data_IF_948289046439
#
_entry.id   IF_948289046439
#
_cell.length_a   1.000
_cell.length_b   1.000
_cell.length_c   1.000
_cell.angle_alpha   90.00
_cell.angle_beta   90.00
_cell.angle_gamma   90.00
#
_symmetry.space_group_name_H-M   'P 1'
#
loop_
_entity.id
_entity.type
_entity.pdbx_description
1 polymer ?
#
# COMPACT_ATOMS: atom_id res chain seq x y z
N UNK A 1 -14.88 -39.11 10.46
CA UNK A 1 -14.80 -38.16 9.14
C UNK A 1 -13.72 -37.43 9.34
N UNK A 2 -12.73 -36.84 8.54
CA UNK A 2 -12.29 -35.57 8.50
C UNK A 2 -12.49 -33.72 8.68
N UNK A 3 -12.68 -33.53 9.38
CA UNK A 3 -12.88 -31.84 9.00
C UNK A 3 -11.97 -31.38 8.33
N UNK A 4 -12.12 -31.25 7.08
CA UNK A 4 -10.62 -30.60 6.39
C UNK A 4 -11.06 -28.86 6.50
N UNK A 5 -9.94 -28.44 7.34
CA UNK A 5 -9.87 -27.18 7.38
C UNK A 5 -9.37 -26.95 6.45
N UNK A 6 -9.91 -25.91 5.09
CA UNK A 6 -9.53 -25.53 4.55
C UNK A 6 -8.39 -24.43 4.72
N UNK A 7 -7.21 -24.35 3.84
CA UNK A 7 -5.74 -23.86 4.28
C UNK A 7 -6.30 -22.86 4.30
N UNK A 8 -6.31 -21.51 5.49
CA UNK A 8 -6.17 -20.33 5.51
C UNK A 8 -5.03 -19.99 4.34
N UNK A 9 -5.32 -19.20 3.47
CA UNK A 9 -4.29 -18.86 2.62
C UNK A 9 -3.52 -17.38 3.26
N UNK A 10 -2.90 -17.91 3.58
CA UNK A 10 -1.74 -16.77 4.09
C UNK A 10 -1.44 -16.69 2.67
N UNK A 11 -1.97 -15.15 2.46
CA UNK A 11 -1.86 -14.42 1.24
C UNK A 11 0.06 -13.87 1.55
N UNK A 12 1.07 -14.04 1.19
CA UNK A 12 2.71 -13.53 1.43
C UNK A 12 2.05 -11.88 0.71
N UNK A 13 3.18 -10.96 1.11
CA UNK A 13 3.21 -9.93 1.51
C UNK A 13 3.26 -9.61 -0.09
N UNK A 14 4.12 -10.51 -0.63
CA UNK A 14 4.63 -10.35 -2.07
C UNK A 14 3.66 -10.14 -3.25
N UNK A 15 1.93 -10.68 -3.09
CA UNK A 15 1.15 -10.79 -3.49
C UNK A 15 0.50 -9.41 -3.78
N UNK A 16 0.24 -8.75 -3.00
CA UNK A 16 0.04 -7.15 -2.73
C UNK A 16 1.26 -6.49 -3.19
N UNK A 17 2.49 -6.63 -3.47
CA UNK A 17 3.34 -5.48 -4.17
C UNK A 17 3.66 -6.52 -5.50
N UNK A 18 2.95 -7.50 -5.79
CA UNK A 18 2.99 -7.59 -7.82
C UNK A 18 3.47 -6.54 -8.39
N UNK A 19 3.91 -7.08 -9.36
CA UNK A 19 4.34 -6.10 -10.70
C UNK A 19 3.42 -5.32 -11.05
N UNK A 20 1.99 -5.33 -11.33
CA UNK A 20 1.09 -4.03 -11.31
C UNK A 20 0.63 -3.08 -10.50
N UNK A 21 1.03 -3.47 -9.26
CA UNK A 21 0.67 -2.36 -8.01
C UNK A 21 1.92 -1.47 -8.66
N UNK A 22 3.05 -2.40 -8.43
CA UNK A 22 3.62 -1.19 -8.68
C UNK A 22 4.21 -0.16 -10.23
N UNK A 23 4.03 -0.55 -10.97
CA UNK A 23 3.55 -0.50 -12.16
C UNK A 23 2.90 0.92 -12.27
N UNK A 24 1.26 0.82 -11.40
CA UNK A 24 0.50 1.88 -11.16
C UNK A 24 1.36 2.92 -10.60
N UNK A 25 2.48 3.11 -9.22
CA UNK A 25 2.91 3.67 -8.54
C UNK A 25 3.58 4.23 -9.19
N UNK A 26 4.40 3.66 -10.25
CA UNK A 26 5.33 4.02 -11.05
C UNK A 26 4.67 4.99 -11.94
N UNK A 27 3.82 4.73 -12.90
CA UNK A 27 2.93 5.66 -13.77
C UNK A 27 1.86 6.55 -12.93
N UNK A 28 1.84 6.89 -11.62
CA UNK A 28 1.62 8.07 -10.93
C UNK A 28 2.30 8.90 -10.75
N UNK A 29 3.63 8.46 -9.56
CA UNK A 29 4.96 9.16 -9.96
C UNK A 29 5.20 10.29 -11.20
N UNK A 30 5.11 9.61 -12.13
CA UNK A 30 5.83 10.26 -13.87
C UNK A 30 5.01 10.87 -14.47
N UNK A 31 3.57 10.83 -13.74
CA UNK A 31 2.66 11.83 -14.00
C UNK A 31 2.62 13.40 -14.37
N UNK A 32 2.77 14.16 -15.33
CA UNK A 32 2.91 15.26 -14.98
C UNK A 32 2.89 16.36 -13.94
N UNK A 33 1.76 15.89 -13.15
CA UNK A 33 1.35 16.58 -11.69
C UNK A 33 2.44 16.45 -10.67
N UNK A 34 2.92 15.36 -10.12
CA UNK A 34 3.75 15.34 -9.75
C UNK A 34 5.21 15.31 -9.76
N UNK A 35 5.58 14.62 -11.36
CA UNK A 35 6.64 14.45 -12.18
C UNK A 35 7.83 14.44 -11.54
N UNK A 36 7.83 13.15 -10.76
CA UNK A 36 8.76 12.73 -10.21
C UNK A 36 10.29 12.01 -11.08
N UNK A 37 11.35 12.24 -10.67
CA UNK A 37 12.77 12.31 -11.39
C UNK A 37 12.59 10.27 -11.31
N UNK A 38 13.11 9.80 -12.64
CA UNK A 38 13.20 8.28 -12.26
C UNK A 38 13.76 7.71 -11.46
N UNK A 39 15.20 8.45 -11.09
CA UNK A 39 15.89 7.74 -10.00
C UNK A 39 15.53 8.03 -8.92
N UNK A 40 14.23 8.71 -8.39
CA UNK A 40 13.72 9.10 -7.25
C UNK A 40 12.71 8.25 -6.94
N UNK A 41 11.34 8.23 -8.05
CA UNK A 41 10.62 7.20 -8.08
C UNK A 41 10.80 6.00 -7.89
N UNK A 42 12.00 5.48 -8.80
CA UNK A 42 12.29 4.08 -8.53
C UNK A 42 12.68 3.96 -6.91
N UNK A 43 13.84 4.73 -6.49
CA UNK A 43 14.07 4.25 -5.22
C UNK A 43 12.79 4.45 -4.43
N UNK A 44 12.01 5.41 -4.00
CA UNK A 44 10.92 5.21 -3.76
C UNK A 44 9.89 4.01 -3.50
N UNK A 45 9.87 3.07 -4.79
CA UNK A 45 9.25 2.15 -4.99
C UNK A 45 9.91 1.04 -4.98
N UNK A 46 11.59 0.98 -4.80
CA UNK A 46 12.56 0.44 -4.13
C UNK A 46 12.63 -0.05 -2.46
N UNK A 47 12.19 1.22 -2.27
CA UNK A 47 12.50 1.16 -0.06
C UNK A 47 11.11 0.44 0.13
N UNK A 48 9.73 0.13 -0.83
CA UNK A 48 8.28 -0.06 -1.07
C UNK A 48 8.71 -1.99 -1.41
N UNK A 49 9.52 -2.22 -2.07
CA UNK A 49 9.86 -3.77 -2.31
C UNK A 49 10.41 -4.09 -1.37
N UNK A 50 11.43 -3.14 -0.90
CA UNK A 50 12.52 -4.22 -0.01
C UNK A 50 11.73 -4.17 1.72
N UNK A 51 10.37 -4.01 1.83
CA UNK A 51 10.21 -4.02 3.31
C UNK A 51 9.91 -5.12 3.86
N UNK A 52 10.43 -5.14 4.97
CA UNK A 52 10.10 -6.31 6.03
C UNK A 52 8.81 -6.13 6.69
N UNK A 53 7.96 -7.64 6.35
CA UNK A 53 6.27 -7.58 6.94
C UNK A 53 6.44 -8.59 7.89
N UNK A 54 5.24 -7.74 9.27
CA UNK A 54 5.70 -8.09 10.24
C UNK A 54 4.15 -8.43 10.43
N UNK A 55 3.08 -9.29 10.62
CA UNK A 55 2.19 -9.87 10.60
C UNK A 55 1.64 -9.57 12.27
N UNK A 56 0.57 -9.51 12.61
CA UNK A 56 0.38 -9.43 14.14
C UNK A 56 -1.10 -10.06 14.13
N UNK A 57 -1.49 -10.87 15.32
CA UNK A 57 -2.41 -11.45 15.44
C UNK A 57 -4.02 -10.27 15.68
N UNK A 58 -2.89 -9.32 16.80
CA UNK A 58 -3.75 -8.08 17.50
C UNK A 58 -3.87 -6.55 16.39
N UNK A 59 -4.92 -5.66 16.53
CA UNK A 59 -4.38 -4.32 16.10
C UNK A 59 -3.36 -3.73 16.85
N UNK A 60 -2.71 -3.04 16.32
CA UNK A 60 -1.97 -1.71 16.50
C UNK A 60 -1.89 -0.89 17.41
N UNK A 61 -2.32 -0.82 18.80
CA UNK A 61 -3.10 0.60 19.94
C UNK A 61 -1.81 1.42 19.42
N UNK A 62 -2.63 2.61 19.06
CA UNK A 62 -1.54 3.67 19.56
C UNK A 62 -2.35 4.66 20.38
N UNK A 63 -1.57 5.07 21.69
CA UNK A 63 -2.35 5.70 22.59
C UNK A 63 -1.37 7.38 22.37
N UNK A 64 -1.98 8.15 22.54
CA UNK A 64 -0.94 9.23 22.86
C UNK A 64 -1.81 10.74 23.57
N UNK A 65 -1.33 11.48 24.07
CA UNK A 65 -2.45 12.47 24.61
C UNK A 65 -2.20 13.53 24.01
N UNK A 66 -3.24 14.42 23.82
CA UNK A 66 -3.38 15.92 23.46
C UNK A 66 -3.61 16.92 24.19
N UNK A 67 -2.91 18.23 24.38
CA UNK A 67 -3.41 18.65 25.21
C UNK A 67 -4.12 19.72 24.23
N UNK A 68 -5.51 20.00 24.44
CA UNK A 68 -6.33 20.78 24.06
C UNK A 68 -6.00 22.58 24.22
N UNK A 69 -6.01 23.63 23.42
CA UNK A 69 -5.99 24.99 23.96
C UNK A 69 -6.58 25.41 24.79
N UNK A 70 -7.66 24.34 25.65
CA UNK A 70 -8.27 24.84 26.53
C UNK A 70 -7.25 24.68 27.81
N UNK A 71 -6.12 24.01 28.20
CA UNK A 71 -5.60 23.40 28.79
C UNK A 71 -5.72 21.98 29.49
N UNK A 72 -6.66 21.48 28.68
CA UNK A 72 -6.91 19.70 29.08
C UNK A 72 -6.11 19.63 28.42
N UNK A 73 -5.75 18.19 28.82
CA UNK A 73 -5.12 17.07 28.17
C UNK A 73 -6.19 15.72 28.28
N UNK A 74 -5.90 15.28 27.05
CA UNK A 74 -7.04 14.29 26.37
C UNK A 74 -6.22 13.08 26.07
N UNK A 75 -6.38 12.05 26.43
CA UNK A 75 -5.91 10.65 26.11
C UNK A 75 -6.59 10.28 24.68
N UNK A 76 -6.16 9.97 23.65
CA UNK A 76 -6.18 9.37 22.56
C UNK A 76 -6.02 8.07 22.50
N UNK A 77 -6.97 6.68 21.94
CA UNK A 77 -6.39 5.47 21.67
C UNK A 77 -6.92 5.44 20.46
N UNK A 78 -5.70 5.18 19.51
CA UNK A 78 -6.70 5.05 18.38
C UNK A 78 -5.98 3.36 17.58
N UNK A 79 -6.75 2.49 17.47
CA UNK A 79 -6.22 0.93 16.80
C UNK A 79 -6.10 1.07 15.07
N UNK A 80 -4.51 0.88 14.92
CA UNK A 80 -4.93 0.83 13.59
C UNK A 80 -4.61 -0.47 12.77
N UNK A 81 -5.10 -1.07 11.56
CA UNK A 81 -4.30 -2.17 10.78
C UNK A 81 -3.18 -2.45 10.72
N UNK A 82 -2.75 -1.12 10.04
CA UNK A 82 -1.10 -1.30 9.70
C UNK A 82 -0.48 -0.53 9.81
N UNK A 83 0.92 0.04 9.87
CA UNK A 83 1.90 0.50 10.05
C UNK A 83 3.04 0.44 8.92
N UNK A 84 3.43 1.70 8.92
CA UNK A 84 4.67 1.49 8.05
C UNK A 84 5.83 2.30 8.84
N UNK A 85 6.88 1.56 9.41
CA UNK A 85 8.19 2.63 10.16
C UNK A 85 9.02 2.67 9.18
N UNK A 86 9.37 3.77 7.87
CA UNK A 86 10.26 4.11 7.33
C UNK A 86 11.42 3.96 7.83
N UNK A 87 12.34 4.10 8.89
CA UNK A 87 13.48 4.12 9.26
C UNK A 87 14.34 2.72 9.62
N UNK A 88 12.76 2.15 9.91
CA UNK A 88 13.42 0.54 9.80
C UNK A 88 13.04 -0.46 8.97
N UNK A 89 12.37 0.27 7.76
CA UNK A 89 11.74 -0.56 6.44
C UNK A 89 10.88 -1.55 6.88
N UNK A 90 10.17 -1.75 8.29
CA UNK A 90 9.43 -2.53 8.66
C UNK A 90 7.85 -1.78 8.39
N UNK A 91 7.37 -3.16 7.91
CA UNK A 91 5.88 -2.92 7.75
C UNK A 91 4.87 -4.09 8.85
N UNK A 92 3.77 -3.27 9.26
CA UNK A 92 3.18 -3.90 10.69
C UNK A 92 2.38 -4.15 9.71
N UNK A 93 0.89 -5.28 9.94
CA UNK A 93 0.08 -5.78 9.44
C UNK A 93 -0.50 -6.64 9.73
N UNK A 94 -2.01 -6.36 10.68
CA UNK A 94 -2.91 -7.69 11.03
C UNK A 94 -2.92 -8.57 9.87
N UNK A 95 -3.30 -10.10 10.30
CA UNK A 95 -3.32 -10.77 9.47
C UNK A 95 -4.70 -10.53 8.45
N UNK A 96 -4.82 -10.38 7.03
CA UNK A 96 -6.31 -10.15 6.17
C UNK A 96 -6.89 -11.02 6.16
N UNK A 97 -7.92 -11.44 7.19
CA UNK A 97 -9.59 -12.41 7.04
C UNK A 97 -10.51 -11.67 5.75
N UNK A 98 -10.50 -12.25 4.61
CA UNK A 98 -11.03 -11.68 3.61
C UNK A 98 -12.81 -12.40 4.14
N UNK A 99 -12.43 -13.55 5.02
CA UNK A 99 -14.43 -14.43 5.66
C UNK A 99 -14.79 -13.29 6.50
N UNK A 100 -14.42 -12.26 6.84
CA UNK A 100 -14.93 -11.11 7.31
C UNK A 100 -16.11 -10.22 6.37
N UNK A 101 -15.96 -10.53 4.96
CA UNK A 101 -17.11 -9.83 4.24
C UNK A 101 -16.37 -8.66 3.70
N UNK A 102 -17.05 -7.75 2.97
CA UNK A 102 -16.59 -6.26 2.24
C UNK A 102 -16.24 -5.62 2.85
N UNK A 103 -16.63 -5.36 3.88
CA UNK A 103 -16.82 -4.37 5.06
C UNK A 103 -15.31 -4.22 5.16
N UNK A 104 -15.23 -5.23 5.95
CA UNK A 104 -13.83 -5.46 6.46
C UNK A 104 -12.67 -5.29 5.38
N UNK A 105 -13.07 -5.81 4.30
CA UNK A 105 -11.85 -5.62 2.91
C UNK A 105 -12.06 -4.40 2.50
N UNK A 106 -13.01 -3.45 2.85
CA UNK A 106 -12.94 -1.86 2.29
C UNK A 106 -11.96 -1.55 3.07
N UNK A 107 -12.02 -1.58 4.75
CA UNK A 107 -11.68 -0.97 5.96
C UNK A 107 -10.03 -1.11 5.54
N UNK A 108 -9.93 -2.50 5.33
CA UNK A 108 -8.17 -2.74 4.85
C UNK A 108 -8.04 -2.30 4.15
N UNK A 109 -8.44 -2.32 2.98
CA UNK A 109 -7.91 -2.00 1.92
C UNK A 109 -7.62 -0.23 1.52
N UNK A 110 -8.29 0.39 2.61
CA UNK A 110 -8.65 1.65 2.99
C UNK A 110 -7.05 1.89 3.81
N UNK A 111 -7.04 1.54 4.82
CA UNK A 111 -5.81 1.33 5.61
C UNK A 111 -4.37 1.40 4.74
N UNK A 112 -4.35 0.46 4.29
CA UNK A 112 -3.56 -0.33 3.10
C UNK A 112 -2.92 0.74 2.18
N UNK A 113 -3.63 1.67 1.68
CA UNK A 113 -3.80 2.53 0.65
C UNK A 113 -3.39 4.09 1.45
N UNK A 114 -3.79 4.34 2.23
CA UNK A 114 -3.75 5.46 3.11
C UNK A 114 -2.03 5.03 3.60
N UNK A 115 -1.64 4.24 4.21
CA UNK A 115 -0.35 3.99 4.41
C UNK A 115 0.79 3.99 3.40
N UNK A 116 0.40 3.25 2.58
CA UNK A 116 1.65 3.48 0.90
C UNK A 116 1.24 4.60 0.83
N UNK A 117 0.49 5.45 0.71
CA UNK A 117 0.57 6.74 -0.40
C UNK A 117 1.45 7.80 0.77
N UNK A 118 1.28 7.89 2.34
CA UNK A 118 2.15 8.72 2.99
C UNK A 118 3.21 8.20 2.80
N UNK A 119 3.03 6.81 3.04
CA UNK A 119 4.78 6.54 2.67
C UNK A 119 5.33 6.89 1.47
N UNK A 120 4.56 6.72 0.07
CA UNK A 120 5.41 7.14 -1.64
C UNK A 120 5.54 8.76 -1.68
N UNK A 121 4.52 9.70 -0.82
CA UNK A 121 4.26 10.68 -1.33
C UNK A 121 4.44 11.85 0.33
N UNK A 122 5.34 11.45 0.58
CA UNK A 122 5.67 11.92 2.24
C UNK A 122 6.27 13.65 1.80
N UNK A 123 6.56 14.23 0.51
CA UNK A 123 7.26 14.92 0.42
C UNK A 123 5.70 16.20 -0.40
N UNK A 124 4.93 15.25 -0.90
CA UNK A 124 4.06 15.92 -1.79
C UNK A 124 2.67 15.12 -1.55
N UNK A 125 2.32 15.67 -0.13
CA UNK A 125 1.20 15.73 0.74
C UNK A 125 -0.32 15.73 -0.09
N UNK A 126 -0.37 17.16 -0.83
CA UNK A 126 -1.64 17.26 -1.66
C UNK A 126 -2.28 15.92 -2.56
N UNK A 127 -1.47 15.28 -3.02
CA UNK A 127 -1.66 14.27 -3.52
C UNK A 127 -2.05 12.70 -3.44
N UNK A 128 -1.27 12.51 -1.74
CA UNK A 128 -1.86 11.21 -1.31
C UNK A 128 -3.24 10.66 -1.23
N UNK A 129 -4.19 11.66 -1.20
CA UNK A 129 -5.66 10.92 -1.25
C UNK A 129 -6.07 10.59 -2.67
N UNK A 130 -5.03 10.83 -3.44
CA UNK A 130 -5.33 10.63 -5.24
C UNK A 130 -4.73 8.68 -5.23
N UNK A 131 -3.28 9.27 -4.34
CA UNK A 131 -2.86 7.83 -4.36
C UNK A 131 -3.56 7.12 -3.91
N UNK A 132 -4.18 7.50 -2.95
CA UNK A 132 -5.00 6.12 -1.89
C UNK A 132 -6.01 5.41 -2.52
N UNK A 133 -6.75 6.38 -3.28
CA UNK A 133 -8.03 5.70 -4.34
C UNK A 133 -7.04 5.01 -5.15
N UNK A 134 -6.80 5.20 -5.75
CA UNK A 134 -6.13 3.90 -7.22
C UNK A 134 -5.60 2.82 -6.27
N UNK A 135 -4.49 3.17 -5.41
CA UNK A 135 -4.11 1.67 -4.65
C UNK A 135 -5.36 0.73 -3.90
N UNK A 136 -6.23 1.74 -3.08
CA UNK A 136 -7.28 0.85 -2.93
C UNK A 136 -8.19 -0.01 -4.32
N UNK A 137 -8.82 0.84 -5.01
CA UNK A 137 -9.08 -0.12 -6.33
C UNK A 137 -8.33 -1.19 -6.76
N UNK A 138 -6.55 -0.94 -6.97
CA UNK A 138 -5.72 -2.21 -7.31
C UNK A 138 -6.43 -3.02 -6.20
N UNK A 139 -6.11 -2.87 -5.44
CA UNK A 139 -6.40 -3.73 -4.00
C UNK A 139 -7.77 -4.69 -3.79
N UNK A 140 -9.00 -3.96 -4.43
CA UNK A 140 -10.15 -4.58 -4.60
C UNK A 140 -10.26 -5.64 -5.86
N UNK A 141 -9.30 -5.12 -6.74
CA UNK A 141 -9.22 -6.17 -7.85
C UNK A 141 -8.56 -7.01 -7.94
N UNK A 142 -7.89 -7.08 -6.88
CA UNK A 142 -6.24 -8.63 -6.57
C UNK A 142 -5.44 -8.21 -7.01
N UNK A 143 -5.29 -7.02 -7.83
CA UNK A 143 -4.06 -6.83 -8.07
C UNK A 143 -4.02 -7.14 -9.74
N UNK A 144 -5.10 -7.92 -9.97
CA UNK A 144 -5.22 -8.46 -11.36
C UNK A 144 -4.76 -7.19 -12.69
N UNK A 145 -3.55 -7.55 -13.28
CA UNK A 145 -2.27 -7.02 -13.84
C UNK A 145 -2.85 -6.62 -15.16
N UNK A 146 -4.47 -7.17 -15.83
CA UNK A 146 -5.00 -6.66 -17.02
C UNK A 146 -5.86 -5.73 -16.52
N UNK A 147 -6.71 -5.74 -15.52
CA UNK A 147 -7.29 -4.61 -14.85
C UNK A 147 -6.80 -3.57 -14.32
N UNK A 148 -5.12 -3.57 -13.90
CA UNK A 148 -4.55 -2.60 -13.37
C UNK A 148 -4.17 -1.64 -14.79
N UNK A 149 -3.60 -2.86 -15.82
CA UNK A 149 -3.46 -1.81 -16.72
C UNK A 149 -4.40 -1.24 -17.52
N UNK A 150 -5.88 -1.33 -17.71
CA UNK A 150 -6.90 -1.03 -18.43
C UNK A 150 -7.08 0.70 -17.35
N UNK A 151 -7.17 0.44 -15.97
CA UNK A 151 -7.44 1.49 -15.02
C UNK A 151 -6.27 2.67 -15.32
N UNK A 152 -4.84 2.16 -15.09
CA UNK A 152 -3.64 3.26 -16.04
C UNK A 152 -4.12 4.00 -16.86
N UNK A 153 -4.57 3.35 -17.79
CA UNK A 153 -4.82 3.53 -19.70
C UNK A 153 -6.16 4.86 -19.12
N UNK A 154 -7.11 4.66 -18.11
CA UNK A 154 -8.39 5.15 -17.92
C UNK A 154 -7.89 6.78 -16.84
N UNK A 155 -6.63 6.09 -16.64
CA UNK A 155 -6.47 7.18 -15.76
C UNK A 155 -5.02 8.28 -16.57
N UNK A 156 -4.87 8.42 -17.93
CA UNK A 156 -3.78 8.82 -18.15
C UNK A 156 -2.44 8.31 -17.44
N UNK A 157 -2.36 7.49 -16.88
CA UNK A 157 -0.84 7.16 -16.34
C UNK A 157 -0.24 6.19 -17.41
N UNK A 158 1.22 6.38 -17.30
CA UNK A 158 2.13 6.10 -18.18
C UNK A 158 3.11 5.76 -17.77
N UNK A 159 4.06 4.82 -17.84
CA UNK A 159 5.76 5.00 -17.34
C UNK A 159 6.56 4.82 -18.67
N UNK A 160 7.26 5.10 -18.09
CA UNK A 160 8.57 5.49 -18.92
C UNK A 160 9.82 4.06 -19.30
N UNK A 161 10.40 4.27 -20.16
CA UNK A 161 11.58 2.74 -20.69
C UNK A 161 12.27 2.73 -19.17
N UNK A 162 13.17 3.53 -18.48
CA UNK A 162 13.48 3.50 -17.52
C UNK A 162 12.33 2.82 -16.23
N UNK A 163 11.42 2.81 -15.85
CA UNK A 163 10.14 2.31 -15.36
C UNK A 163 10.42 0.69 -15.51
N UNK A 164 10.23 0.57 -17.04
CA UNK A 164 9.86 -0.97 -17.70
C UNK A 164 11.19 -1.49 -17.51
N UNK A 165 11.95 -1.39 -17.40
CA UNK A 165 14.06 -1.60 -16.97
C UNK A 165 13.80 -2.26 -15.77
N UNK A 166 12.97 -1.18 -14.81
CA UNK A 166 13.38 -1.21 -13.37
C UNK A 166 12.34 -2.44 -13.33
N UNK A 167 11.25 -2.40 -13.75
CA UNK A 167 10.21 -3.30 -13.59
C UNK A 167 10.78 -4.65 -13.99
N UNK A 168 11.27 -4.81 -15.21
CA UNK A 168 11.97 -6.17 -15.88
C UNK A 168 12.93 -6.40 -14.50
N UNK A 169 13.71 -5.97 -14.20
CA UNK A 169 15.03 -6.24 -13.17
C UNK A 169 14.40 -6.66 -11.95
N UNK A 170 12.83 -6.21 -10.88
CA UNK A 170 12.83 -6.55 -10.06
C UNK A 170 11.52 -7.67 -10.17
N UNK A 171 10.96 -7.79 -11.22
CA UNK A 171 10.22 -8.93 -11.29
C UNK A 171 10.53 -9.93 -12.65
N UNK A 172 11.46 -10.64 -12.59
CA UNK A 172 12.12 -11.38 -13.77
C UNK A 172 11.02 -12.45 -14.34
N UNK A 173 10.11 -12.70 -15.48
CA UNK A 173 10.21 -13.37 -15.62
C UNK A 173 10.66 -14.94 -15.37
N UNK A 174 9.54 -15.75 -14.45
CA UNK A 174 10.65 -16.86 -14.49
C UNK A 174 10.09 -17.59 -15.74
#
# INVERSE_FOLDING_TARGET
MRNGVEPELVIPWNIFMGKGMVKLILGFLAGPTINMEAERRNKAVQGLLNLNVNETADPITVSYNLSLSSGENMNVTASRMIRWDKESSKFFTQKIDRSKGHKYIIEFATCFSEVISEGILWENSDHIDELTELIKLVFVLEFNEEAVTFLMKSKNLQIFVEDEDFLASAFPSG
#
